data_IF_432851380969
#
_entry.id   IF_432851380969
#
_cell.length_a   1.000
_cell.length_b   1.000
_cell.length_c   1.000
_cell.angle_alpha   90.00
_cell.angle_beta   90.00
_cell.angle_gamma   90.00
#
_symmetry.space_group_name_H-M   'P 1'
#
loop_
_entity.id
_entity.type
_entity.pdbx_description
1 polymer ?
#
# COMPACT_ATOMS: atom_id res chain seq x y z
N UNK A 1 6.33 -19.64 -10.42
CA UNK A 1 4.99 -19.33 -11.21
C UNK A 1 5.15 -18.63 -12.38
N UNK A 2 5.46 -17.02 -12.21
CA UNK A 2 5.63 -15.97 -13.00
C UNK A 2 6.51 -16.31 -14.09
N UNK A 3 7.78 -17.02 -13.90
CA UNK A 3 8.76 -16.36 -14.66
C UNK A 3 8.47 -16.57 -16.62
N UNK A 4 8.09 -17.34 -16.48
CA UNK A 4 7.77 -17.26 -18.06
C UNK A 4 6.85 -16.15 -18.58
N UNK A 5 6.21 -15.88 -17.59
CA UNK A 5 5.73 -14.01 -18.16
C UNK A 5 7.11 -13.07 -17.95
N UNK A 6 7.46 -13.24 -17.09
CA UNK A 6 8.83 -12.21 -16.89
C UNK A 6 9.63 -12.25 -17.71
N UNK A 7 9.56 -13.76 -18.52
CA UNK A 7 11.25 -13.44 -19.48
C UNK A 7 10.23 -12.63 -20.89
N UNK A 8 9.07 -13.10 -21.35
CA UNK A 8 8.63 -12.50 -22.18
C UNK A 8 8.46 -10.85 -22.09
N UNK A 9 8.01 -10.56 -21.49
CA UNK A 9 8.37 -9.06 -20.63
C UNK A 9 9.22 -7.85 -21.33
N UNK A 10 9.45 -7.51 -22.28
CA UNK A 10 10.58 -6.96 -22.77
C UNK A 10 11.22 -5.61 -21.88
N UNK A 11 12.15 -5.33 -21.61
CA UNK A 11 12.78 -4.02 -20.56
C UNK A 11 11.81 -2.91 -20.93
N UNK A 12 11.40 -2.39 -22.13
CA UNK A 12 11.13 -1.65 -22.71
C UNK A 12 9.25 -1.02 -21.83
N UNK A 13 8.75 -2.53 -21.60
CA UNK A 13 7.45 -3.16 -21.51
C UNK A 13 7.05 -2.44 -20.15
N UNK A 14 7.47 -1.69 -19.14
CA UNK A 14 7.66 -1.19 -18.37
C UNK A 14 8.46 -2.36 -17.02
N UNK A 15 8.32 -1.70 -15.96
CA UNK A 15 8.85 -2.13 -14.46
C UNK A 15 7.78 -2.88 -13.60
N UNK A 16 8.27 -4.36 -13.61
CA UNK A 16 7.74 -5.53 -12.96
C UNK A 16 7.60 -4.92 -11.41
N UNK A 17 8.37 -4.57 -10.63
CA UNK A 17 8.15 -3.85 -9.55
C UNK A 17 6.34 -3.95 -8.84
N UNK A 18 6.07 -3.13 -9.55
CA UNK A 18 4.50 -3.20 -9.27
C UNK A 18 3.67 -4.20 -8.96
N UNK A 19 3.78 -5.19 -9.40
CA UNK A 19 3.29 -6.73 -9.39
C UNK A 19 3.83 -7.01 -7.49
N UNK A 20 4.89 -6.35 -7.14
CA UNK A 20 5.63 -6.89 -6.03
C UNK A 20 5.42 -5.71 -4.92
N UNK A 21 5.20 -4.26 -5.11
CA UNK A 21 5.06 -3.54 -4.19
C UNK A 21 4.28 -1.84 -5.05
N UNK A 22 4.50 -1.22 -4.31
CA UNK A 22 3.67 0.01 -4.80
C UNK A 22 4.68 1.09 -5.25
N UNK A 23 4.16 1.89 -6.20
CA UNK A 23 4.76 3.28 -6.88
C UNK A 23 3.97 4.45 -7.25
N UNK A 24 4.20 5.81 -7.50
CA UNK A 24 3.87 6.60 -7.39
C UNK A 24 3.45 6.67 -8.94
N UNK A 25 2.29 6.90 -9.54
CA UNK A 25 1.95 7.33 -11.03
C UNK A 25 2.78 8.58 -11.19
N UNK A 26 3.23 9.40 -10.75
CA UNK A 26 3.90 10.68 -10.55
C UNK A 26 4.55 10.77 -9.48
N UNK A 27 5.50 10.90 -9.53
CA UNK A 27 6.84 10.97 -8.47
C UNK A 27 7.12 12.53 -7.77
N UNK A 28 5.75 12.95 -7.04
CA UNK A 28 5.76 14.05 -6.38
C UNK A 28 5.59 13.51 -4.62
N UNK A 29 6.77 13.35 -3.93
CA UNK A 29 6.89 12.99 -2.57
C UNK A 29 5.96 13.30 -1.29
N UNK A 30 6.22 14.71 -1.38
CA UNK A 30 5.50 15.32 -0.85
C UNK A 30 3.65 14.71 -0.64
N UNK A 31 2.71 15.18 -1.91
CA UNK A 31 1.76 14.57 -2.18
C UNK A 31 1.64 13.16 -2.16
N UNK A 32 2.21 12.31 -2.66
CA UNK A 32 2.61 11.05 -1.90
C UNK A 32 2.26 10.71 -0.85
N UNK A 33 2.92 11.29 -0.56
CA UNK A 33 3.57 10.88 1.40
C UNK A 33 1.89 11.13 2.17
N UNK A 34 1.68 12.49 1.75
CA UNK A 34 -0.68 12.93 2.06
C UNK A 34 -1.06 11.66 1.79
N UNK A 35 -0.87 11.40 0.10
CA UNK A 35 -1.90 10.44 0.06
C UNK A 35 -2.26 9.03 1.05
N UNK A 36 -0.73 8.55 1.35
CA UNK A 36 -0.93 7.36 1.99
C UNK A 36 -1.16 7.78 3.45
N UNK A 37 -0.69 8.68 4.16
CA UNK A 37 -1.35 9.26 5.53
C UNK A 37 -2.99 9.31 5.52
N UNK A 38 -3.51 9.92 4.77
CA UNK A 38 -5.16 9.96 4.44
C UNK A 38 -5.39 8.75 4.17
N UNK A 39 -4.74 7.89 3.48
CA UNK A 39 -5.63 6.35 3.20
C UNK A 39 -5.47 5.91 4.46
N UNK A 40 -4.42 5.59 4.74
CA UNK A 40 -4.00 4.71 6.14
C UNK A 40 -5.01 5.30 7.27
N UNK A 41 -4.99 6.43 7.25
CA UNK A 41 -6.09 7.15 8.50
C UNK A 41 -7.35 6.82 8.35
N UNK A 42 -7.61 6.63 7.09
CA UNK A 42 -9.21 6.41 7.04
C UNK A 42 -9.30 5.23 7.34
N UNK A 43 -8.36 4.14 6.35
CA UNK A 43 -8.07 2.57 7.11
C UNK A 43 -8.66 2.22 8.60
N UNK A 44 -7.71 2.61 9.20
CA UNK A 44 -7.89 2.40 10.39
C UNK A 44 -8.96 2.83 11.38
N UNK A 45 -8.59 4.23 11.03
CA UNK A 45 -10.02 4.91 12.11
C UNK A 45 -11.25 4.15 11.70
N UNK A 46 -11.36 3.67 9.85
CA UNK A 46 -12.74 3.05 10.12
C UNK A 46 -12.85 1.36 10.78
N UNK A 47 -11.78 1.35 10.78
CA UNK A 47 -11.67 -0.29 11.57
C UNK A 47 -12.00 -0.19 13.11
N UNK A 48 -11.10 1.04 13.52
CA UNK A 48 -11.71 1.21 15.02
C UNK A 48 -12.91 1.95 15.56
N UNK A 49 -14.04 2.44 14.51
CA UNK A 49 -15.40 2.41 14.52
C UNK A 49 -16.29 1.34 14.12
N UNK A 50 -15.54 0.40 13.51
CA UNK A 50 -16.46 -1.29 13.13
C UNK A 50 -17.30 -1.97 14.33
N UNK A 51 -17.08 -1.39 15.31
CA UNK A 51 -17.62 -2.22 16.63
C UNK A 51 -17.57 -3.96 16.69
N UNK A 52 -18.82 -4.10 17.61
CA UNK A 52 -18.63 -5.53 17.61
C UNK A 52 -19.19 -6.15 16.89
N UNK A 53 -18.94 -6.89 15.62
CA UNK A 53 -19.83 -7.86 14.38
C UNK A 53 -19.59 -9.18 14.77
N UNK A 54 -21.07 -9.91 13.98
CA UNK A 54 -21.55 -11.33 13.55
C UNK A 54 -19.84 -12.46 13.69
N UNK A 55 -19.63 -13.02 14.26
CA UNK A 55 -18.39 -14.11 13.87
C UNK A 55 -18.26 -13.98 11.92
N UNK A 56 -16.82 -13.90 11.78
CA UNK A 56 -16.48 -13.86 10.61
C UNK A 56 -16.85 -12.29 9.60
N UNK A 57 -17.73 -11.57 10.04
CA UNK A 57 -18.48 -10.74 9.21
C UNK A 57 -16.85 -9.78 9.20
N UNK A 58 -16.14 -9.08 9.56
CA UNK A 58 -15.42 -8.43 10.08
C UNK A 58 -13.81 -8.02 8.88
N UNK A 59 -13.78 -9.15 8.30
CA UNK A 59 -12.69 -10.06 7.68
C UNK A 59 -13.22 -9.37 6.56
N UNK A 60 -14.68 -9.94 6.43
CA UNK A 60 -15.32 -9.51 4.59
C UNK A 60 -15.87 -7.53 4.50
N UNK A 61 -16.00 -7.25 5.56
CA UNK A 61 -16.05 -5.96 5.78
C UNK A 61 -14.81 -4.62 5.79
N UNK A 62 -13.64 -5.62 6.23
CA UNK A 62 -12.88 -4.36 5.99
C UNK A 62 -11.80 -5.27 4.92
N UNK A 63 -12.21 -6.00 4.08
CA UNK A 63 -11.53 -6.03 2.76
C UNK A 63 -12.37 -5.42 1.12
N UNK A 64 -13.45 -5.22 1.61
CA UNK A 64 -14.39 -3.85 1.48
C UNK A 64 -14.33 -2.89 1.27
N UNK A 65 -13.85 -2.14 2.92
CA UNK A 65 -13.31 -1.24 2.90
C UNK A 65 -11.56 -0.74 2.34
N UNK A 66 -10.91 -1.82 2.49
CA UNK A 66 -9.49 -1.81 1.55
C UNK A 66 -9.77 -1.87 0.11
N UNK A 67 -10.33 -2.89 -0.36
CA UNK A 67 -11.03 -2.68 -2.06
C UNK A 67 -11.75 -0.98 -2.14
N UNK A 68 -12.78 -0.51 -1.35
CA UNK A 68 -12.92 0.93 -1.59
C UNK A 68 -11.47 1.93 -1.40
N UNK A 69 -11.25 2.17 -0.63
CA UNK A 69 -9.27 2.43 -0.72
C UNK A 69 -8.75 2.30 -1.80
N UNK A 70 -8.95 1.35 -2.59
CA UNK A 70 -7.69 1.13 -3.84
C UNK A 70 -8.65 1.96 -4.63
N UNK A 71 -9.56 1.64 -4.59
CA UNK A 71 -10.38 2.26 -6.10
C UNK A 71 -10.15 3.93 -5.75
N UNK A 72 -10.53 4.73 -4.54
CA UNK A 72 -10.33 6.13 -3.98
C UNK A 72 -8.73 6.69 -4.47
N UNK A 73 -8.12 5.89 -3.44
CA UNK A 73 -6.50 6.74 -3.40
C UNK A 73 -5.59 5.42 -4.19
N UNK A 74 -5.56 4.66 -4.90
CA UNK A 74 -4.27 3.30 -5.56
C UNK A 74 -4.59 4.23 -6.76
N UNK A 75 -4.74 5.46 -7.68
CA UNK A 75 -4.08 5.71 -8.57
C UNK A 75 -3.33 6.80 -8.17
N UNK A 76 -2.62 7.41 -7.24
CA UNK A 76 -2.01 7.83 -6.84
C UNK A 76 -0.17 7.53 -6.53
N UNK A 77 -0.50 6.41 -5.56
CA UNK A 77 0.55 5.83 -5.26
C UNK A 77 0.36 4.27 -5.04
N UNK A 78 -0.41 3.54 -5.04
CA UNK A 78 -0.99 2.42 -5.38
C UNK A 78 -1.36 1.95 -4.02
N UNK A 79 -2.16 2.66 -3.12
CA UNK A 79 -2.46 2.70 -1.84
C UNK A 79 -1.66 1.50 -0.76
N UNK A 80 -0.70 1.48 -0.70
CA UNK A 80 0.11 0.32 0.20
C UNK A 80 -0.17 0.31 1.31
N UNK A 81 -0.60 1.45 2.18
CA UNK A 81 -1.45 1.39 3.26
C UNK A 81 -0.80 0.20 4.98
N UNK A 82 0.15 -0.10 4.25
CA UNK A 82 0.93 -1.40 5.36
C UNK A 82 2.63 -1.25 4.84
N UNK A 83 3.37 -0.65 5.63
CA UNK A 83 4.50 -0.70 5.37
C UNK A 83 5.40 -2.27 4.83
N UNK A 84 4.83 -3.53 5.82
CA UNK A 84 5.68 -4.56 5.60
C UNK A 84 4.70 -5.37 3.98
N UNK A 85 3.48 -4.81 3.49
CA UNK A 85 3.09 -5.45 2.49
C UNK A 85 3.89 -4.57 0.91
N UNK A 86 4.53 -3.62 1.14
CA UNK A 86 5.51 -2.69 0.50
C UNK A 86 6.88 -2.86 0.27
N UNK A 87 7.59 -3.08 1.65
CA UNK A 87 8.94 -3.12 1.84
C UNK A 87 9.11 -4.89 1.71
N UNK A 88 8.63 -5.43 2.86
CA UNK A 88 8.52 -6.97 2.36
C UNK A 88 8.26 -7.64 0.75
N UNK A 89 7.85 -7.29 -0.05
CA UNK A 89 7.87 -7.98 -1.54
C UNK A 89 8.64 -7.44 -2.14
N UNK A 90 8.90 -5.62 -1.45
CA UNK A 90 10.33 -4.81 -2.54
C UNK A 90 11.58 -5.66 -2.65
N UNK A 91 11.70 -6.02 -1.12
CA UNK A 91 12.99 -6.76 -1.12
C UNK A 91 13.10 -8.35 -1.43
N UNK A 92 12.03 -9.13 -1.47
CA UNK A 92 11.91 -9.87 -2.62
C UNK A 92 11.74 -10.02 -3.49
N UNK A 93 11.43 -8.52 -4.53
CA UNK A 93 11.78 -7.95 -5.90
C UNK A 93 12.99 -8.09 -6.00
N UNK A 94 14.04 -7.34 -5.52
CA UNK A 94 15.41 -7.14 -5.46
C UNK A 94 16.38 -8.15 -5.34
N UNK A 95 16.01 -9.51 -4.08
CA UNK A 95 16.75 -10.19 -3.98
C UNK A 95 16.36 -11.65 -5.24
N UNK A 96 15.83 -11.64 -5.72
CA UNK A 96 14.93 -12.73 -6.83
C UNK A 96 15.49 -12.46 -8.18
N UNK A 97 16.00 -14.00 -9.02
CA UNK A 97 16.71 -13.54 -10.23
C UNK A 97 15.41 -13.39 -10.93
N UNK A 98 14.59 -12.38 -11.46
CA UNK A 98 13.80 -11.73 -12.43
C UNK A 98 14.33 -11.87 -13.61
N UNK A 99 14.18 -12.15 -14.39
CA UNK A 99 14.48 -11.98 -15.90
C UNK A 99 13.75 -10.32 -16.33
N UNK A 100 14.49 -9.31 -17.10
CA UNK A 100 14.16 -7.93 -17.74
C UNK A 100 13.64 -7.34 -15.94
N UNK A 101 13.96 -7.66 -14.43
CA UNK A 101 13.33 -6.61 -13.89
C UNK A 101 14.54 -5.26 -14.14
N UNK A 102 13.22 -4.19 -13.58
CA UNK A 102 13.82 -3.23 -13.64
C UNK A 102 14.30 -2.57 -11.73
N UNK A 103 14.20 -1.55 -11.69
CA UNK A 103 14.87 -1.03 -10.61
C UNK A 103 13.99 -1.12 -9.51
N UNK A 104 14.15 -1.93 -8.07
CA UNK A 104 12.98 -1.88 -7.11
C UNK A 104 12.11 -0.48 -6.57
N UNK A 105 12.87 1.03 -6.92
CA UNK A 105 12.80 1.85 -7.01
C UNK A 105 12.86 2.11 -5.23
N UNK A 106 13.97 1.84 -4.70
CA UNK A 106 13.84 2.36 -3.11
C UNK A 106 13.92 3.35 -2.39
N UNK A 107 14.52 4.56 -3.64
CA UNK A 107 14.41 5.71 -3.47
C UNK A 107 12.76 6.73 -2.90
N UNK A 108 11.89 5.55 -3.54
CA UNK A 108 10.55 6.23 -3.16
C UNK A 108 9.83 5.19 -1.44
N UNK A 109 10.58 4.01 -1.46
CA UNK A 109 10.55 3.00 -0.43
C UNK A 109 9.78 3.54 0.75
N UNK A 110 10.67 4.65 1.29
CA UNK A 110 10.14 5.38 2.56
C UNK A 110 8.70 5.91 2.33
N UNK A 111 8.16 6.20 1.46
CA UNK A 111 6.75 7.20 1.53
C UNK A 111 6.03 5.85 1.76
N UNK A 112 5.97 4.66 1.37
CA UNK A 112 4.94 3.45 1.54
C UNK A 112 5.02 2.89 3.37
N UNK A 113 6.19 3.20 3.95
CA UNK A 113 7.16 2.89 4.77
C UNK A 113 6.47 4.01 5.82
N UNK A 114 6.88 5.36 5.68
CA UNK A 114 6.50 6.12 6.76
C UNK A 114 5.36 6.89 7.24
N UNK A 115 4.35 6.75 5.68
CA UNK A 115 3.01 7.28 5.88
C UNK A 115 2.24 6.27 6.25
N UNK A 116 1.78 4.90 6.26
CA UNK A 116 0.89 4.71 7.06
C UNK A 116 1.63 4.39 8.66
N UNK A 117 2.76 4.13 9.30
CA UNK A 117 2.87 4.40 10.00
C UNK A 117 2.20 6.21 10.91
N UNK A 118 2.79 7.04 10.13
CA UNK A 118 1.67 8.27 10.43
C UNK A 118 0.11 8.51 10.36
N UNK A 119 -0.40 8.16 9.31
CA UNK A 119 -2.26 7.60 9.13
C UNK A 119 -2.31 7.25 10.14
N UNK A 120 -1.92 5.20 10.92
CA UNK A 120 -2.16 4.66 11.70
C UNK A 120 -2.17 5.33 13.00
N UNK A 121 -0.90 6.19 13.38
CA UNK A 121 -1.24 7.11 14.77
C UNK A 121 -1.71 7.88 15.13
N UNK A 122 -2.23 9.15 13.47
CA UNK A 122 -3.30 10.43 13.73
C UNK A 122 -4.15 10.16 14.20
N UNK A 123 -4.64 8.46 12.95
CA UNK A 123 -6.45 7.98 13.65
C UNK A 123 -6.30 7.17 15.34
N UNK A 124 -5.53 6.45 15.50
CA UNK A 124 -6.00 5.96 16.62
C UNK A 124 -6.22 7.26 17.99
N UNK A 125 -4.93 8.44 17.76
CA UNK A 125 -5.17 9.87 18.36
C UNK A 125 -6.22 10.40 18.45
N UNK A 126 -6.60 10.47 17.08
CA UNK A 126 -8.09 11.05 16.98
C UNK A 126 -9.42 10.33 16.88
N UNK A 127 -8.97 8.83 17.28
CA UNK A 127 -10.55 7.99 17.53
C UNK A 127 -10.33 8.17 19.12
N UNK A 128 -9.37 7.96 19.99
CA UNK A 128 -9.62 8.28 21.39
C UNK A 128 -9.54 9.63 21.99
N UNK A 129 -9.85 10.71 21.10
CA UNK A 129 -10.36 12.06 21.38
C UNK A 129 -11.88 12.13 21.13
N UNK A 130 -12.66 11.51 20.19
CA UNK A 130 -13.93 11.71 19.65
C UNK A 130 -14.62 10.64 19.93
N UNK A 131 -13.91 9.35 20.26
CA UNK A 131 -15.13 8.49 21.16
C UNK A 131 -14.79 8.38 22.35
N UNK A 132 -15.93 8.37 22.96
CA UNK A 132 -16.44 8.44 24.85
C UNK A 132 -15.68 6.99 25.72
#
# INVERSE_FOLDING_TARGET
FYYPHFKETGPDEGNCVGIFATGPAIDHKPCNLMSEIIATFMLILAILCLGKMADGLAPVVIGILIASIGMSFGATTGYALNPARDFGPRLAYTILPIPNKGTANWQYAWVPFIGPLIGAGLAVVFFKLVAP
#
